data_IF_678453072829
#
_entry.id   IF_678453072829
#
_cell.length_a   1.000
_cell.length_b   1.000
_cell.length_c   1.000
_cell.angle_alpha   90.00
_cell.angle_beta   90.00
_cell.angle_gamma   90.00
#
_symmetry.space_group_name_H-M   'P 1'
#
loop_
_entity.id
_entity.type
_entity.pdbx_description
1 polymer ?
#
# COMPACT_ATOMS: atom_id res chain seq x y z
N UNK A 1 -51.61 30.19 -38.54
CA UNK A 1 -50.61 29.50 -39.87
C UNK A 1 -49.39 29.37 -38.88
N UNK A 2 -49.05 28.77 -38.58
CA UNK A 2 -47.72 28.41 -37.47
C UNK A 2 -47.66 27.31 -37.01
N UNK A 3 -46.40 26.76 -38.07
CA UNK A 3 -45.85 25.31 -37.43
C UNK A 3 -44.54 25.20 -38.39
N UNK A 4 -43.71 24.40 -37.27
CA UNK A 4 -42.23 23.99 -37.89
C UNK A 4 -41.13 25.01 -38.39
N UNK A 5 -40.88 25.41 -37.06
CA UNK A 5 -39.43 25.89 -36.88
C UNK A 5 -38.59 26.03 -35.94
N UNK A 6 -38.76 24.75 -34.60
CA UNK A 6 -37.86 24.66 -33.53
C UNK A 6 -37.71 23.34 -33.04
N UNK A 7 -37.81 22.68 -33.79
CA UNK A 7 -36.66 21.16 -32.75
C UNK A 7 -35.39 20.75 -33.73
N UNK A 8 -35.18 21.54 -34.70
CA UNK A 8 -33.90 20.75 -35.34
C UNK A 8 -32.37 21.99 -34.95
N UNK A 9 -32.54 22.92 -33.94
CA UNK A 9 -31.45 23.61 -33.51
C UNK A 9 -31.08 23.56 -32.03
N UNK A 10 -31.98 22.06 -31.78
CA UNK A 10 -31.48 21.74 -30.26
C UNK A 10 -30.50 20.31 -30.18
N UNK A 11 -31.15 20.06 -31.43
CA UNK A 11 -30.11 18.47 -31.81
C UNK A 11 -28.75 18.78 -32.06
N UNK A 12 -28.40 20.04 -32.20
CA UNK A 12 -27.18 20.49 -33.55
C UNK A 12 -26.25 21.11 -32.47
N UNK A 13 -26.90 21.30 -31.08
CA UNK A 13 -26.09 21.73 -30.00
C UNK A 13 -25.78 20.81 -28.91
N UNK A 14 -26.34 19.58 -28.94
CA UNK A 14 -26.11 18.17 -28.42
C UNK A 14 -25.07 17.67 -28.90
N UNK A 15 -24.47 17.77 -30.28
CA UNK A 15 -24.10 16.41 -30.74
C UNK A 15 -22.23 17.34 -31.03
N UNK A 16 -22.01 18.39 -30.04
CA UNK A 16 -20.57 19.30 -30.33
C UNK A 16 -20.35 19.51 -29.27
N UNK A 17 -20.36 18.68 -28.23
CA UNK A 17 -19.65 18.66 -26.85
C UNK A 17 -19.25 16.59 -26.95
N UNK A 18 -19.13 16.05 -27.54
CA UNK A 18 -18.44 14.74 -27.31
C UNK A 18 -17.15 14.45 -28.60
N UNK A 19 -16.59 15.40 -28.29
CA UNK A 19 -15.12 14.90 -28.92
C UNK A 19 -13.99 15.38 -27.97
N UNK A 20 -12.89 14.93 -27.45
CA UNK A 20 -11.91 14.96 -26.48
C UNK A 20 -11.78 15.41 -24.78
N UNK A 21 -12.48 13.68 -24.81
CA UNK A 21 -12.33 13.43 -23.03
C UNK A 21 -11.70 12.35 -23.41
N UNK A 22 -10.72 11.46 -24.05
CA UNK A 22 -9.71 10.30 -23.91
C UNK A 22 -8.82 10.59 -22.69
N UNK A 23 -9.25 10.07 -21.99
CA UNK A 23 -8.78 9.97 -20.06
C UNK A 23 -7.84 9.07 -20.74
N UNK A 24 -6.72 9.79 -21.41
CA UNK A 24 -5.04 8.62 -20.86
C UNK A 24 -5.27 8.53 -19.35
N UNK A 25 -4.94 7.74 -18.96
CA UNK A 25 -4.17 7.18 -17.41
C UNK A 25 -2.97 7.80 -17.73
N UNK A 26 -2.74 8.90 -17.13
CA UNK A 26 -0.97 9.64 -16.86
C UNK A 26 -1.01 8.43 -16.16
N UNK A 27 -0.19 7.54 -16.84
CA UNK A 27 1.00 6.91 -16.16
C UNK A 27 1.81 8.21 -15.15
N UNK A 28 1.90 8.63 -13.96
CA UNK A 28 3.00 9.15 -13.09
C UNK A 28 3.95 8.44 -13.79
N UNK A 29 4.94 8.62 -14.74
CA UNK A 29 6.42 8.58 -14.91
C UNK A 29 7.12 9.24 -13.99
N UNK A 30 6.76 9.16 -12.81
CA UNK A 30 8.15 9.62 -11.98
C UNK A 30 9.49 9.40 -12.42
N UNK A 31 10.31 10.22 -12.92
CA UNK A 31 11.95 10.63 -13.35
C UNK A 31 12.36 10.57 -11.89
N UNK A 32 12.32 9.63 -11.18
CA UNK A 32 13.41 9.54 -10.07
C UNK A 32 14.67 8.19 -11.16
N UNK A 33 15.45 8.81 -11.79
CA UNK A 33 16.41 7.91 -11.65
C UNK A 33 17.36 6.97 -10.54
N UNK A 34 16.60 5.86 -10.87
CA UNK A 34 17.25 4.88 -9.55
C UNK A 34 17.72 3.50 -10.27
N UNK A 35 18.15 2.90 -10.54
CA UNK A 35 18.35 1.71 -11.16
C UNK A 35 17.79 0.60 -11.02
N UNK A 36 16.31 0.77 -10.93
CA UNK A 36 15.74 -0.18 -10.56
C UNK A 36 14.93 -1.05 -11.79
N UNK A 37 14.85 -2.49 -11.70
CA UNK A 37 14.41 -3.18 -12.86
C UNK A 37 12.63 -2.73 -12.41
N UNK A 38 11.96 -2.34 -13.70
CA UNK A 38 10.87 -2.40 -14.07
C UNK A 38 9.90 -3.11 -13.24
N UNK A 39 8.69 -3.13 -12.58
CA UNK A 39 7.76 -4.02 -11.97
C UNK A 39 7.22 -5.07 -13.01
N UNK A 40 7.65 -4.72 -14.33
CA UNK A 40 7.12 -5.55 -15.23
C UNK A 40 7.80 -6.71 -16.07
N UNK A 41 9.22 -6.44 -15.35
CA UNK A 41 10.88 -7.38 -15.85
C UNK A 41 10.59 -8.52 -14.43
N UNK A 42 9.69 -8.41 -13.55
CA UNK A 42 9.58 -9.50 -12.50
C UNK A 42 8.45 -10.40 -12.64
N UNK A 43 7.40 -9.80 -13.86
CA UNK A 43 5.82 -10.54 -13.82
C UNK A 43 6.50 -11.83 -14.63
N UNK A 44 5.98 -13.11 -13.67
CA UNK A 44 6.43 -14.23 -14.51
C UNK A 44 5.01 -14.95 -14.71
N UNK A 45 4.97 -14.76 -16.23
CA UNK A 45 4.29 -15.41 -17.36
C UNK A 45 3.52 -16.95 -17.10
N UNK A 46 4.76 -17.77 -16.65
CA UNK A 46 4.13 -19.01 -16.62
C UNK A 46 3.67 -19.33 -15.24
N UNK A 47 3.68 -18.97 -14.06
CA UNK A 47 2.97 -18.81 -12.74
C UNK A 47 1.90 -17.89 -12.68
N UNK A 48 1.55 -16.94 -13.62
CA UNK A 48 0.45 -15.87 -14.28
C UNK A 48 -0.91 -16.26 -14.75
N UNK A 49 -1.64 -15.41 -14.66
CA UNK A 49 -3.29 -16.41 -15.61
C UNK A 49 -3.12 -14.97 -16.21
N UNK A 50 -3.02 -15.30 -17.96
CA UNK A 50 -3.04 -14.25 -18.67
C UNK A 50 -4.51 -13.44 -18.74
N UNK A 51 -4.41 -12.59 -19.36
CA UNK A 51 -5.73 -11.03 -19.59
C UNK A 51 -6.84 -13.00 -20.55
N UNK A 52 -7.80 -12.74 -19.49
CA UNK A 52 -8.64 -13.49 -19.51
C UNK A 52 -9.58 -12.93 -20.19
N UNK A 53 -9.80 -11.63 -20.50
CA UNK A 53 -10.89 -10.66 -21.42
C UNK A 53 -10.86 -11.32 -23.24
N UNK A 54 -9.93 -11.91 -23.80
CA UNK A 54 -9.88 -12.43 -24.99
C UNK A 54 -9.34 -13.78 -24.97
N UNK A 55 -9.72 -14.71 -23.62
CA UNK A 55 -9.90 -15.91 -23.35
C UNK A 55 -11.04 -16.42 -23.50
N UNK A 56 -10.92 -17.32 -25.05
CA UNK A 56 -11.75 -18.20 -25.31
C UNK A 56 -11.96 -19.81 -24.76
N UNK A 57 -10.55 -20.41 -24.24
CA UNK A 57 -10.39 -21.78 -23.41
C UNK A 57 -9.34 -21.28 -22.36
N UNK A 58 -9.80 -22.27 -21.81
CA UNK A 58 -9.10 -22.02 -20.32
C UNK A 58 -7.51 -22.13 -20.25
N UNK A 59 -6.64 -21.13 -19.70
CA UNK A 59 -5.42 -21.13 -19.92
C UNK A 59 -4.47 -22.63 -19.47
N UNK A 60 -3.73 -22.61 -20.84
CA UNK A 60 -2.59 -23.86 -20.36
C UNK A 60 -1.79 -23.84 -19.58
N UNK A 61 -1.55 -22.48 -18.69
CA UNK A 61 -0.97 -22.94 -17.47
C UNK A 61 -1.56 -23.12 -16.15
N UNK A 62 -2.71 -23.54 -15.99
CA UNK A 62 -3.58 -23.50 -15.15
C UNK A 62 -4.33 -24.96 -15.18
N UNK A 63 -4.67 -25.53 -14.29
CA UNK A 63 -5.38 -26.84 -14.50
C UNK A 63 -6.87 -26.26 -13.36
N UNK A 64 -7.44 -26.50 -13.92
CA UNK A 64 -9.37 -26.31 -13.49
C UNK A 64 -10.07 -27.72 -13.06
N UNK A 65 -10.30 -28.11 -11.84
CA UNK A 65 -11.08 -28.99 -11.39
C UNK A 65 -12.70 -28.86 -10.71
N UNK A 66 -13.52 -29.66 -10.66
CA UNK A 66 -14.81 -29.53 -10.31
C UNK A 66 -15.72 -28.60 -10.83
N UNK A 67 -16.18 -27.77 -10.48
CA UNK A 67 -16.86 -26.90 -10.95
C UNK A 67 -16.50 -25.57 -11.99
N UNK A 68 -15.09 -25.53 -11.88
CA UNK A 68 -14.42 -24.29 -12.37
C UNK A 68 -14.45 -23.99 -13.62
N UNK A 69 -15.23 -23.07 -14.11
CA UNK A 69 -15.01 -22.71 -15.67
C UNK A 69 -14.71 -21.19 -16.17
N UNK A 70 -14.64 -21.02 -17.17
CA UNK A 70 -14.00 -19.40 -17.92
C UNK A 70 -15.49 -19.57 -18.56
N UNK A 71 -15.33 -18.09 -17.88
CA UNK A 71 -16.92 -17.11 -18.48
C UNK A 71 -16.86 -16.05 -18.81
N UNK A 72 -16.65 -15.59 -20.04
CA UNK A 72 -16.86 -14.15 -20.54
C UNK A 72 -15.62 -12.97 -20.15
N UNK A 73 -14.31 -13.60 -19.89
CA UNK A 73 -12.84 -12.53 -19.14
C UNK A 73 -12.96 -13.16 -18.18
N UNK A 74 -13.54 -13.95 -17.55
CA UNK A 74 -13.14 -14.57 -15.73
C UNK A 74 -13.26 -16.03 -15.53
N UNK A 75 -13.17 -16.29 -14.63
CA UNK A 75 -12.90 -17.48 -14.30
C UNK A 75 -13.91 -17.88 -12.95
N UNK A 76 -14.79 -18.93 -13.20
CA UNK A 76 -16.12 -18.95 -12.26
C UNK A 76 -15.59 -20.36 -11.20
N UNK A 77 -15.59 -20.15 -10.04
CA UNK A 77 -15.29 -21.39 -9.31
C UNK A 77 -16.49 -21.45 -8.66
N UNK A 78 -17.37 -21.07 -8.61
CA UNK A 78 -18.75 -21.73 -8.40
C UNK A 78 -20.11 -21.18 -9.09
N UNK A 79 -20.12 -21.49 -10.02
CA UNK A 79 -21.14 -21.28 -11.20
C UNK A 79 -22.96 -21.83 -10.71
N UNK A 80 -22.90 -22.61 -10.11
CA UNK A 80 -24.41 -23.30 -9.85
C UNK A 80 -24.52 -23.19 -8.23
N UNK A 81 -25.71 -23.14 -7.67
CA UNK A 81 -25.76 -23.39 -6.07
C UNK A 81 -24.65 -24.81 -5.59
N UNK A 82 -24.50 -24.53 -4.61
CA UNK A 82 -23.54 -25.79 -3.84
C UNK A 82 -22.58 -26.52 -4.77
N UNK A 83 -22.25 -25.79 -5.19
CA UNK A 83 -20.59 -26.37 -6.04
C UNK A 83 -19.66 -25.54 -5.21
N UNK A 84 -18.29 -26.65 -5.97
CA UNK A 84 -17.02 -26.10 -5.52
C UNK A 84 -16.43 -26.11 -6.92
N UNK A 85 -15.17 -25.37 -6.68
CA UNK A 85 -14.27 -25.28 -8.35
C UNK A 85 -12.71 -24.88 -7.36
N UNK A 86 -11.97 -25.14 -8.22
CA UNK A 86 -10.19 -24.67 -8.13
C UNK A 86 -9.71 -24.56 -9.32
N UNK A 87 -8.66 -23.90 -9.39
CA UNK A 87 -7.81 -23.78 -10.24
C UNK A 87 -6.70 -23.57 -9.62
N UNK A 88 -5.73 -24.08 -10.45
CA UNK A 88 -4.11 -24.62 -9.59
C UNK A 88 -2.72 -24.58 -10.94
N UNK A 89 -2.20 -24.12 -10.51
CA UNK A 89 -0.80 -23.44 -11.58
C UNK A 89 -0.28 -25.18 -12.31
N UNK A 90 0.33 -25.54 -12.93
CA UNK A 90 0.26 -26.77 -13.60
C UNK A 90 1.66 -27.05 -13.40
N UNK A 91 2.50 -25.77 -13.95
CA UNK A 91 4.29 -25.79 -13.27
C UNK A 91 4.36 -25.62 -12.28
N UNK A 92 5.48 -26.24 -11.64
CA UNK A 92 5.87 -26.04 -10.19
C UNK A 92 7.32 -25.45 -10.66
N UNK A 93 8.02 -24.58 -9.70
CA UNK A 93 8.76 -23.60 -9.47
C UNK A 93 9.37 -23.84 -8.23
N UNK A 94 11.08 -23.30 -8.56
CA UNK A 94 11.82 -23.10 -7.52
C UNK A 94 11.20 -21.59 -6.62
N UNK A 95 11.06 -21.74 -5.18
CA UNK A 95 10.90 -20.59 -4.49
C UNK A 95 11.61 -19.56 -4.61
N UNK A 96 11.49 -18.47 -5.35
CA UNK A 96 12.42 -17.74 -4.91
C UNK A 96 12.71 -16.85 -3.47
N UNK A 97 13.61 -15.83 -3.39
CA UNK A 97 13.85 -15.43 -1.89
C UNK A 97 12.82 -14.45 -1.61
N UNK A 98 11.86 -13.64 -2.68
CA UNK A 98 11.03 -12.65 -2.43
C UNK A 98 10.00 -13.30 -3.77
N UNK A 99 8.98 -12.96 -3.46
CA UNK A 99 7.74 -12.94 -4.67
C UNK A 99 6.96 -12.42 -4.10
N UNK A 100 5.69 -11.36 -5.21
CA UNK A 100 4.64 -10.84 -5.11
C UNK A 100 3.63 -11.63 -6.12
N UNK A 101 2.31 -11.85 -4.99
CA UNK A 101 1.24 -12.65 -5.86
C UNK A 101 0.02 -11.48 -5.47
N UNK A 102 -0.33 -11.18 -6.70
CA UNK A 102 -1.77 -10.32 -6.79
C UNK A 102 -2.99 -11.14 -7.27
N UNK A 103 -3.72 -11.15 -6.75
CA UNK A 103 -5.34 -11.96 -7.15
C UNK A 103 -6.22 -10.78 -7.00
N UNK A 104 -6.73 -10.87 -7.87
CA UNK A 104 -8.25 -10.07 -8.57
C UNK A 104 -9.55 -10.64 -8.35
N UNK A 105 -10.29 -10.80 -7.56
CA UNK A 105 -11.11 -11.51 -7.49
C UNK A 105 -12.45 -11.05 -6.68
N UNK A 106 -14.10 -11.39 -6.94
CA UNK A 106 -14.99 -11.00 -6.66
C UNK A 106 -15.88 -12.12 -5.71
N UNK A 107 -17.08 -12.26 -4.93
CA UNK A 107 -18.16 -12.77 -4.77
C UNK A 107 -19.18 -11.98 -5.52
N UNK A 108 -20.12 -12.64 -6.09
CA UNK A 108 -21.26 -11.90 -6.72
C UNK A 108 -22.72 -12.96 -5.94
N UNK A 109 -23.77 -12.36 -6.35
CA UNK A 109 -25.46 -13.61 -6.74
C UNK A 109 -25.80 -13.66 -5.41
N UNK A 110 -24.99 -13.54 -3.90
CA UNK A 110 -25.50 -13.85 -2.61
C UNK A 110 -24.88 -12.67 -1.54
N UNK A 111 -25.99 -12.42 -0.88
CA UNK A 111 -25.25 -11.48 0.18
C UNK A 111 -25.95 -11.99 1.50
N UNK A 112 -25.05 -12.99 2.15
CA UNK A 112 -25.90 -13.24 3.70
C UNK A 112 -24.59 -14.54 4.55
N UNK A 113 -24.55 -14.75 5.82
CA UNK A 113 -23.46 -15.34 6.04
C UNK A 113 -23.99 -17.10 5.89
N UNK A 114 -23.33 -17.72 5.22
CA UNK A 114 -23.01 -18.63 4.62
C UNK A 114 -21.44 -19.56 4.85
N UNK A 115 -21.63 -20.69 5.02
CA UNK A 115 -20.35 -21.87 4.85
C UNK A 115 -19.89 -21.98 3.97
N UNK A 116 -20.20 -21.22 2.66
CA UNK A 116 -19.05 -21.00 1.52
C UNK A 116 -18.04 -20.12 1.69
N UNK A 117 -16.54 -20.13 1.18
CA UNK A 117 -15.60 -19.44 1.20
C UNK A 117 -14.88 -19.68 -0.31
N UNK A 118 -13.81 -18.54 -0.22
CA UNK A 118 -13.01 -18.44 -1.03
C UNK A 118 -11.93 -18.40 -0.32
N UNK A 119 -10.52 -19.67 -0.81
CA UNK A 119 -8.93 -19.72 -0.32
C UNK A 119 -7.63 -19.68 -1.54
N UNK A 120 -7.45 -18.70 -0.86
CA UNK A 120 -6.12 -18.49 -1.96
C UNK A 120 -5.01 -19.01 -1.41
N UNK A 121 -3.75 -19.82 -2.11
CA UNK A 121 -3.28 -20.71 -1.92
C UNK A 121 -1.45 -20.94 -2.00
N UNK A 122 -0.76 -20.87 -1.11
CA UNK A 122 0.71 -20.70 -1.53
C UNK A 122 1.06 -22.10 -1.05
N UNK A 123 1.13 -23.24 -1.70
CA UNK A 123 2.05 -24.52 -0.81
C UNK A 123 2.72 -25.14 -2.13
N UNK A 124 3.37 -26.46 -1.43
CA UNK A 124 4.21 -27.32 -1.84
C UNK A 124 3.81 -28.38 -3.08
N UNK A 125 2.62 -28.13 -2.84
CA UNK A 125 1.82 -29.40 -3.65
C UNK A 125 0.38 -28.74 -4.04
N UNK A 126 -0.29 -29.33 -4.75
CA UNK A 126 -1.59 -29.08 -4.74
C UNK A 126 -2.29 -29.88 -3.95
N UNK A 127 -3.33 -28.96 -3.11
CA UNK A 127 -4.42 -29.42 -1.54
C UNK A 127 -5.35 -30.49 -2.24
N UNK A 128 -5.21 -31.58 -1.65
CA UNK A 128 -6.37 -32.77 -1.77
C UNK A 128 -7.29 -32.70 -1.29
N UNK A 129 -8.63 -32.32 -2.01
CA UNK A 129 -9.81 -31.52 -1.88
C UNK A 129 -9.61 -29.97 -0.88
N UNK A 130 -9.47 -29.12 -1.83
CA UNK A 130 -8.93 -27.80 -1.64
C UNK A 130 -9.97 -27.09 -0.64
N UNK A 131 -11.31 -27.11 -0.39
CA UNK A 131 -12.84 -27.02 0.08
C UNK A 131 -12.82 -27.13 1.52
N UNK A 132 -12.58 -26.31 2.46
CA UNK A 132 -12.70 -26.18 3.83
C UNK A 132 -14.48 -26.15 4.47
N UNK A 133 -14.67 -27.19 5.02
CA UNK A 133 -16.00 -27.68 5.60
C UNK A 133 -16.07 -27.79 7.17
N UNK A 134 -17.58 -27.87 7.53
CA UNK A 134 -17.57 -28.40 8.90
C UNK A 134 -17.14 -30.17 9.40
N UNK A 135 -17.58 -30.47 8.43
CA UNK A 135 -17.27 -31.97 7.95
C UNK A 135 -15.76 -32.41 7.70
N UNK A 136 -14.95 -32.07 7.11
CA UNK A 136 -13.68 -32.21 6.61
C UNK A 136 -12.43 -31.60 7.67
N UNK A 137 -13.05 -30.64 8.47
CA UNK A 137 -11.78 -29.69 9.32
C UNK A 137 -10.85 -30.38 9.93
N UNK A 138 -11.00 -31.65 10.32
CA UNK A 138 -10.61 -32.82 10.77
C UNK A 138 -9.01 -33.25 10.10
N UNK A 139 -10.00 -33.54 9.16
CA UNK A 139 -8.46 -34.05 7.74
C UNK A 139 -8.17 -33.34 6.91
N UNK A 140 -8.31 -31.80 7.10
CA UNK A 140 -8.32 -30.65 6.27
C UNK A 140 -6.44 -30.60 6.52
N UNK A 141 -5.49 -30.88 5.68
CA UNK A 141 -4.29 -30.85 5.78
C UNK A 141 -3.68 -30.29 4.43
N UNK A 142 -2.38 -29.19 4.50
CA UNK A 142 -1.85 -28.74 3.57
C UNK A 142 -0.69 -28.36 4.40
N UNK A 143 0.31 -27.74 3.33
CA UNK A 143 2.05 -27.76 3.66
C UNK A 143 1.94 -26.20 2.95
N UNK A 144 1.99 -24.76 3.72
CA UNK A 144 2.59 -24.04 3.31
C UNK A 144 1.00 -22.42 3.90
N UNK A 145 0.92 -21.59 2.82
CA UNK A 145 -0.20 -20.53 3.22
C UNK A 145 -1.31 -20.75 2.74
N UNK A 146 -2.48 -20.66 3.49
CA UNK A 146 -4.09 -20.21 3.07
C UNK A 146 -4.36 -19.23 3.74
N UNK A 147 -4.44 -18.55 2.49
CA UNK A 147 -5.91 -17.13 2.31
C UNK A 147 -7.11 -17.28 2.52
N UNK A 148 -7.60 -17.33 3.47
CA UNK A 148 -9.18 -17.63 3.48
C UNK A 148 -10.04 -16.79 3.68
N UNK A 149 -11.18 -16.36 2.90
CA UNK A 149 -12.10 -15.34 2.91
C UNK A 149 -13.57 -16.12 3.29
N UNK A 150 -14.21 -15.50 4.08
CA UNK A 150 -15.36 -16.42 4.84
C UNK A 150 -15.88 -15.00 5.03
N UNK A 151 -17.35 -15.13 5.60
CA UNK A 151 -18.00 -14.54 6.55
C UNK A 151 -18.85 -15.09 8.16
N UNK A 152 -18.24 -17.00 8.06
CA UNK A 152 -18.85 -17.83 9.02
C UNK A 152 -17.93 -17.87 10.44
N UNK A 153 -17.13 -16.94 10.04
CA UNK A 153 -16.10 -16.92 11.52
C UNK A 153 -16.65 -16.10 12.30
N UNK A 154 -16.00 -16.33 13.56
CA UNK A 154 -16.79 -15.90 15.35
C UNK A 154 -17.47 -14.05 15.59
N UNK A 155 -16.70 -13.80 14.61
CA UNK A 155 -16.95 -12.17 14.45
C UNK A 155 -18.01 -12.03 14.06
N UNK A 156 -19.05 -12.67 13.15
CA UNK A 156 -19.98 -13.07 12.41
C UNK A 156 -19.88 -11.71 11.03
N UNK A 157 -18.43 -11.21 10.45
CA UNK A 157 -18.22 -10.21 9.09
C UNK A 157 -17.18 -10.84 8.86
N UNK A 158 -17.70 -10.46 7.61
CA UNK A 158 -16.52 -11.07 6.60
C UNK A 158 -14.94 -10.53 6.55
N UNK A 159 -13.94 -11.73 6.65
CA UNK A 159 -12.86 -11.37 7.19
C UNK A 159 -11.77 -11.85 6.18
N UNK A 160 -10.23 -12.04 5.94
CA UNK A 160 -9.47 -12.50 5.24
C UNK A 160 -8.90 -12.95 6.60
N UNK A 161 -8.36 -14.29 6.29
CA UNK A 161 -7.16 -14.82 7.63
C UNK A 161 -6.14 -15.57 7.01
N UNK A 162 -5.37 -15.21 7.80
CA UNK A 162 -3.80 -15.81 7.12
C UNK A 162 -3.60 -17.01 8.16
N UNK A 163 -3.54 -18.48 7.81
CA UNK A 163 -3.41 -19.50 7.94
C UNK A 163 -2.05 -20.33 7.23
N UNK A 164 -1.29 -20.63 8.59
CA UNK A 164 -0.20 -21.69 8.15
C UNK A 164 -0.17 -23.30 8.45
N UNK A 165 -0.35 -24.09 8.04
CA UNK A 165 0.05 -25.51 8.37
C UNK A 165 1.37 -26.16 7.51
N UNK A 166 1.88 -27.37 8.27
CA UNK A 166 3.46 -27.92 8.16
C UNK A 166 3.16 -29.60 7.35
N UNK A 167 1.54 -29.79 7.18
CA UNK A 167 1.63 -31.16 6.63
C UNK A 167 1.12 -31.94 8.01
N UNK A 168 1.90 -31.84 9.54
CA UNK A 168 2.29 -32.98 10.47
C UNK A 168 1.51 -32.25 11.71
N UNK A 169 2.00 -31.02 11.91
CA UNK A 169 1.94 -30.51 13.35
C UNK A 169 0.06 -29.77 13.49
N UNK A 170 -0.91 -29.47 12.96
CA UNK A 170 -2.15 -28.92 13.63
C UNK A 170 -2.86 -29.70 12.23
N UNK A 171 -4.02 -30.62 12.93
CA UNK A 171 -5.45 -30.99 12.78
C UNK A 171 -6.28 -30.25 13.54
N UNK A 172 -7.00 -28.87 12.99
CA UNK A 172 -7.96 -28.47 13.45
C UNK A 172 -9.31 -29.42 13.91
N UNK A 173 -9.34 -29.59 14.94
CA UNK A 173 -10.44 -30.81 15.33
C UNK A 173 -12.04 -29.96 15.54
N UNK A 174 -12.08 -28.83 15.29
CA UNK A 174 -13.04 -28.06 14.89
C UNK A 174 -13.04 -26.58 14.10
N UNK A 175 -13.91 -25.90 13.27
CA UNK A 175 -14.14 -25.02 12.86
C UNK A 175 -13.63 -23.91 13.63
N UNK A 176 -13.80 -23.62 14.91
CA UNK A 176 -13.71 -23.15 15.95
C UNK A 176 -12.41 -22.68 16.17
N UNK A 177 -11.28 -24.20 16.54
CA UNK A 177 -10.04 -24.27 15.99
C UNK A 177 -9.56 -23.32 15.00
N UNK A 178 -10.06 -24.18 13.83
CA UNK A 178 -9.87 -23.27 12.68
C UNK A 178 -9.03 -21.96 12.87
N UNK A 179 -10.33 -21.49 13.01
CA UNK A 179 -10.56 -19.61 13.01
C UNK A 179 -9.59 -19.00 14.30
N UNK A 180 -9.02 -20.24 15.47
CA UNK A 180 -8.62 -19.46 16.31
C UNK A 180 -7.30 -19.45 16.34
N UNK A 181 -6.98 -20.21 15.04
CA UNK A 181 -5.12 -20.43 14.86
C UNK A 181 -4.79 -19.27 13.69
N UNK A 182 -5.84 -18.27 12.92
CA UNK A 182 -5.13 -17.17 12.15
C UNK A 182 -3.89 -16.72 12.70
N UNK A 183 -2.94 -16.41 11.89
CA UNK A 183 -1.73 -15.55 12.45
C UNK A 183 -1.98 -14.54 11.91
N UNK A 184 -2.95 -14.24 11.50
CA UNK A 184 -3.39 -12.49 11.17
C UNK A 184 -4.52 -12.78 10.47
N UNK A 185 -5.11 -11.52 10.75
CA UNK A 185 -6.62 -11.22 9.74
C UNK A 185 -6.82 -10.01 9.79
N UNK A 186 -7.93 -9.78 8.73
CA UNK A 186 -8.85 -8.02 8.55
C UNK A 186 -9.92 -8.01 8.36
N UNK A 187 -10.61 -7.42 8.73
CA UNK A 187 -12.20 -7.23 8.36
C UNK A 187 -12.34 -6.40 6.78
N UNK A 188 -13.21 -7.53 5.96
CA UNK A 188 -13.33 -7.01 4.76
C UNK A 188 -14.62 -6.44 4.24
N UNK A 189 -14.44 -5.13 4.22
CA UNK A 189 -15.79 -4.05 4.20
C UNK A 189 -16.67 -5.01 3.00
N UNK A 190 -17.31 -5.84 3.29
CA UNK A 190 -18.71 -6.46 2.20
C UNK A 190 -18.01 -7.31 0.89
N UNK A 191 -17.02 -8.37 0.95
CA UNK A 191 -16.97 -8.93 -0.30
C UNK A 191 -18.05 -9.42 -1.44
N UNK A 192 -18.95 -9.72 -0.33
CA UNK A 192 -20.07 -10.43 -0.99
C UNK A 192 -20.89 -9.38 -1.46
N UNK A 193 -21.76 -9.99 -2.70
CA UNK A 193 -22.59 -9.06 -3.81
C UNK A 193 -22.03 -7.99 -4.14
N UNK A 194 -20.74 -7.66 -4.73
CA UNK A 194 -20.07 -6.96 -5.12
C UNK A 194 -19.38 -7.03 -6.69
N UNK A 195 -20.28 -6.17 -7.52
CA UNK A 195 -19.62 -6.52 -8.74
C UNK A 195 -18.07 -5.74 -8.82
N UNK A 196 -17.70 -5.05 -8.51
CA UNK A 196 -16.52 -3.99 -7.99
C UNK A 196 -15.48 -5.51 -7.47
N UNK A 197 -14.56 -5.97 -8.17
CA UNK A 197 -13.40 -7.04 -7.74
C UNK A 197 -11.99 -6.18 -6.78
N UNK A 198 -11.71 -7.28 -5.58
CA UNK A 198 -11.07 -7.14 -4.30
C UNK A 198 -9.77 -7.50 -5.22
N UNK A 199 -8.70 -6.26 -5.09
CA UNK A 199 -6.79 -7.09 -5.34
C UNK A 199 -6.20 -7.66 -3.54
N UNK A 200 -6.20 -8.68 -3.62
CA UNK A 200 -5.04 -9.04 -2.46
C UNK A 200 -3.64 -9.25 -2.93
N UNK A 201 -3.18 -8.49 -2.30
CA UNK A 201 -1.57 -8.55 -3.07
C UNK A 201 -0.67 -8.92 -1.55
N UNK A 202 -0.24 -10.26 -1.35
CA UNK A 202 0.13 -11.32 -0.98
C UNK A 202 1.65 -10.74 -0.90
N UNK A 203 2.95 -10.32 -0.17
CA UNK A 203 4.25 -10.21 -0.42
C UNK A 203 4.68 -10.77 0.56
N UNK A 204 6.06 -11.64 0.24
CA UNK A 204 7.24 -12.37 0.49
C UNK A 204 8.24 -12.00 0.22
N UNK A 205 9.41 -11.61 1.56
CA UNK A 205 10.63 -11.20 1.36
C UNK A 205 11.56 -12.29 2.59
N UNK A 206 12.62 -13.21 2.16
CA UNK A 206 13.59 -13.64 2.98
C UNK A 206 14.72 -12.77 2.87
N UNK A 207 14.68 -11.93 1.68
CA UNK A 207 16.13 -11.49 1.62
C UNK A 207 16.65 -10.85 2.67
N UNK A 208 18.14 -11.08 3.43
CA UNK A 208 18.79 -10.30 3.94
C UNK A 208 18.18 -11.14 5.91
N UNK A 209 17.75 -12.77 6.31
CA UNK A 209 18.22 -13.26 7.03
C UNK A 209 16.48 -12.70 8.07
N UNK A 210 16.10 -11.73 7.31
CA UNK A 210 14.48 -11.09 8.20
C UNK A 210 13.32 -11.99 6.99
N UNK A 211 12.10 -12.93 7.69
CA UNK A 211 11.44 -13.09 6.87
C UNK A 211 10.30 -12.11 7.06
N UNK A 212 9.64 -11.77 5.79
CA UNK A 212 8.57 -10.63 6.22
C UNK A 212 7.80 -11.05 5.23
N UNK A 213 6.03 -11.11 5.58
CA UNK A 213 5.36 -11.56 5.04
C UNK A 213 3.97 -10.77 4.86
N UNK A 214 3.62 -9.82 3.74
CA UNK A 214 2.36 -8.93 4.47
C UNK A 214 1.71 -9.28 3.27
N UNK A 215 0.41 -8.81 3.46
CA UNK A 215 -0.96 -8.99 2.53
C UNK A 215 -1.38 -7.61 2.63
N UNK A 216 -1.82 -6.79 1.56
CA UNK A 216 -2.71 -6.01 1.00
C UNK A 216 -3.84 -5.95 0.15
N UNK A 217 -5.32 -5.61 0.84
CA UNK A 217 -6.03 -5.53 -0.02
C UNK A 217 -6.62 -4.19 -0.58
N UNK A 218 -6.76 -3.71 -1.69
CA UNK A 218 -6.68 -2.88 -2.40
C UNK A 218 -5.86 -1.38 -1.62
N UNK A 219 -5.22 -2.09 -1.93
CA UNK A 219 -3.44 -1.05 -1.53
C UNK A 219 -3.73 -1.06 0.06
N UNK A 220 -4.28 -1.32 1.03
CA UNK A 220 -4.04 -1.15 2.41
C UNK A 220 -3.84 -2.79 2.94
N UNK A 221 -3.12 -1.76 4.01
CA UNK A 221 -2.46 -3.02 4.69
C UNK A 221 -3.09 -3.97 5.57
N UNK A 222 -3.67 -5.18 5.70
CA UNK A 222 -4.37 -5.91 5.71
C UNK A 222 -3.60 -6.28 7.28
N UNK A 223 -2.61 -7.41 7.25
CA UNK A 223 -1.79 -7.84 8.21
C UNK A 223 -0.26 -7.61 7.45
N UNK A 224 0.69 -7.78 8.79
CA UNK A 224 2.01 -8.09 8.34
C UNK A 224 3.05 -8.73 9.49
N UNK A 225 4.02 -9.82 9.04
CA UNK A 225 4.79 -10.61 10.43
C UNK A 225 5.47 -10.91 9.58
N UNK A 226 6.79 -11.14 10.55
CA UNK A 226 7.81 -11.87 10.67
C UNK A 226 8.34 -13.11 11.03
N UNK A 227 7.34 -13.46 11.76
CA UNK A 227 7.22 -14.86 12.44
C UNK A 227 7.52 -15.81 11.30
N UNK A 228 6.82 -16.06 10.32
CA UNK A 228 6.35 -17.09 9.51
C UNK A 228 7.40 -17.16 8.35
N UNK A 229 8.21 -18.29 7.93
CA UNK A 229 9.34 -18.56 7.26
C UNK A 229 8.34 -19.38 6.29
N UNK A 230 8.04 -19.10 4.86
CA UNK A 230 7.72 -20.09 4.41
C UNK A 230 8.65 -21.18 3.83
N UNK A 231 10.01 -20.23 3.33
CA UNK A 231 11.40 -20.84 2.97
C UNK A 231 11.75 -22.04 3.32
N UNK A 232 11.34 -22.18 5.07
CA UNK A 232 11.92 -23.22 5.89
C UNK A 232 10.68 -24.80 5.96
N UNK A 233 9.24 -23.89 6.27
CA UNK A 233 8.27 -25.04 5.70
C UNK A 233 8.13 -25.81 4.13
N UNK A 234 7.64 -25.18 3.31
CA UNK A 234 7.85 -25.36 2.07
C UNK A 234 8.82 -26.31 1.50
N UNK A 235 8.35 -27.43 0.47
CA UNK A 235 9.54 -27.55 -0.19
C UNK A 235 9.93 -26.78 -1.83
N UNK A 236 10.99 -26.25 -1.37
CA UNK A 236 11.62 -25.18 -2.25
C UNK A 236 11.36 -24.94 -3.71
N UNK A 237 11.56 -26.93 -4.11
CA UNK A 237 11.16 -27.28 -5.38
C UNK A 237 10.18 -27.05 -6.18
N UNK A 238 9.34 -27.18 -5.22
CA UNK A 238 7.42 -27.42 -5.71
C UNK A 238 6.47 -26.57 -5.31
N UNK A 239 6.65 -25.37 -6.04
CA UNK A 239 6.22 -23.98 -5.67
C UNK A 239 4.58 -24.06 -5.86
N UNK A 240 3.54 -24.04 -5.78
CA UNK A 240 2.39 -24.53 -6.36
C UNK A 240 1.32 -22.61 -5.91
N UNK A 241 0.49 -22.56 -6.69
CA UNK A 241 -0.03 -21.30 -6.36
C UNK A 241 -1.42 -22.22 -6.76
N UNK A 242 -2.67 -21.23 -5.91
CA UNK A 242 -4.42 -21.81 -6.73
C UNK A 242 -5.02 -20.78 -5.86
N UNK A 243 -6.27 -20.67 -6.13
CA UNK A 243 -7.47 -20.45 -5.58
C UNK A 243 -8.19 -21.76 -5.83
N UNK A 244 -9.18 -21.67 -4.64
CA UNK A 244 -10.37 -22.56 -4.34
C UNK A 244 -11.79 -22.00 -3.78
N UNK A 245 -12.97 -22.49 -3.86
CA UNK A 245 -14.11 -21.74 -3.63
C UNK A 245 -14.92 -22.81 -3.21
N UNK A 246 -15.51 -22.96 -2.31
CA UNK A 246 -17.25 -23.74 -2.43
C UNK A 246 -18.27 -22.56 -1.82
N UNK A 247 -19.77 -22.26 -2.64
CA UNK A 247 -20.62 -21.67 -2.05
C UNK A 247 -21.28 -22.28 -0.66
N UNK A 248 -21.35 -23.24 -0.71
CA UNK A 248 -22.30 -24.01 0.61
C UNK A 248 -23.86 -24.40 0.14
N UNK A 249 -24.12 -24.38 1.54
CA UNK A 249 -25.54 -25.26 0.50
C UNK A 249 -26.47 -24.56 0.50
N UNK A 250 -27.55 -24.53 -0.53
CA UNK A 250 -28.65 -23.74 -0.51
C UNK A 250 -28.36 -21.99 -1.02
N UNK A 251 -27.21 -21.90 -1.38
CA UNK A 251 -26.88 -20.48 -1.81
C UNK A 251 -26.33 -20.44 -3.16
N UNK A 252 -26.32 -19.20 -4.19
CA UNK A 252 -26.34 -18.95 -5.07
C UNK A 252 -24.75 -18.24 -5.24
N UNK A 253 -24.02 -18.23 -4.13
CA UNK A 253 -22.82 -17.03 -4.04
C UNK A 253 -21.46 -17.72 -5.14
N UNK A 254 -21.13 -17.05 -5.72
CA UNK A 254 -20.18 -17.03 -6.88
C UNK A 254 -19.19 -16.05 -7.19
N UNK A 255 -18.04 -17.03 -6.43
CA UNK A 255 -16.84 -16.28 -6.56
C UNK A 255 -15.63 -16.69 -7.93
N UNK A 256 -15.63 -15.65 -8.52
CA UNK A 256 -14.97 -14.93 -9.31
C UNK A 256 -13.31 -14.81 -9.74
N UNK A 257 -12.22 -15.34 -9.77
CA UNK A 257 -10.91 -14.82 -9.84
C UNK A 257 -10.69 -14.55 -11.96
N UNK A 258 -10.63 -13.13 -11.47
CA UNK A 258 -10.53 -12.12 -12.86
C UNK A 258 -8.96 -12.01 -13.39
N UNK A 259 -7.64 -11.77 -12.27
CA UNK A 259 -6.57 -11.94 -12.46
C UNK A 259 -5.59 -12.74 -11.58
N UNK A 260 -4.61 -12.73 -11.93
CA UNK A 260 -3.88 -13.15 -10.50
C UNK A 260 -2.00 -12.91 -11.42
N UNK A 261 -1.43 -12.54 -11.00
CA UNK A 261 -0.08 -12.20 -11.51
C UNK A 261 0.71 -12.77 -10.78
N UNK A 262 1.85 -13.10 -10.60
CA UNK A 262 3.27 -13.52 -9.99
C UNK A 262 4.01 -12.82 -10.50
N UNK A 263 4.67 -11.55 -9.31
CA UNK A 263 5.90 -11.64 -9.46
C UNK A 263 7.50 -12.28 -8.77
N UNK A 264 8.17 -12.22 -9.31
CA UNK A 264 9.76 -12.87 -8.77
C UNK A 264 10.30 -12.09 -8.11
N UNK A 265 9.81 -10.93 -7.04
CA UNK A 265 10.42 -9.96 -5.82
C UNK A 265 9.28 -9.54 -5.48
N UNK A 266 9.49 -7.85 -4.67
CA UNK A 266 8.93 -6.89 -4.26
C UNK A 266 8.80 -5.87 -5.35
N UNK A 267 7.27 -5.86 -5.49
CA UNK A 267 6.65 -4.64 -6.55
C UNK A 267 7.15 -3.69 -5.17
N UNK A 268 6.87 -2.55 -5.94
CA UNK A 268 7.03 -1.23 -6.07
C UNK A 268 6.00 -1.04 -5.08
N UNK A 269 4.68 -1.40 -5.18
CA UNK A 269 3.57 -0.95 -4.43
C UNK A 269 3.59 -1.67 -3.21
N UNK A 270 4.14 -3.30 -3.75
CA UNK A 270 4.30 -3.77 -2.29
C UNK A 270 5.25 -2.79 -0.42
N UNK A 271 5.65 -1.44 -1.57
CA UNK A 271 6.51 -1.37 0.05
C UNK A 271 5.21 0.05 -0.01
N UNK A 272 4.95 0.37 -0.40
CA UNK A 272 3.20 1.57 -0.01
C UNK A 272 4.16 1.46 1.56
N UNK A 273 3.87 2.30 2.56
CA UNK A 273 3.80 2.36 3.96
C UNK A 273 2.55 2.02 4.34
N UNK A 274 2.42 2.01 5.69
CA UNK A 274 1.23 1.31 6.72
C UNK A 274 0.31 2.35 6.55
N UNK A 275 -0.10 3.62 5.92
CA UNK A 275 -0.73 4.76 6.32
C UNK A 275 -1.96 4.53 6.69
N UNK A 276 -2.63 3.54 5.64
CA UNK A 276 -4.36 3.15 5.78
C UNK A 276 -4.53 1.90 5.99
N UNK A 277 -3.88 1.00 7.52
CA UNK A 277 -4.39 0.08 7.64
C UNK A 277 -5.71 -0.20 7.95
N UNK A 278 -6.16 -1.79 7.53
CA UNK A 278 -7.74 -2.00 7.50
C UNK A 278 -7.99 -2.64 9.15
N UNK A 279 -9.20 -2.19 9.62
CA UNK A 279 -10.01 -2.57 10.90
C UNK A 279 -9.69 -3.60 11.00
N UNK A 280 -8.86 -4.16 12.00
CA UNK A 280 -8.85 -5.32 12.43
C UNK A 280 -10.29 -6.04 13.39
N UNK A 281 -10.23 -7.48 13.59
CA UNK A 281 -11.73 -7.80 14.48
C UNK A 281 -10.83 -7.84 15.91
N UNK A 282 -12.32 -6.95 16.83
CA UNK A 282 -11.55 -6.53 18.23
C UNK A 282 -12.86 -7.76 18.66
N UNK A 283 -12.40 -8.49 19.70
CA UNK A 283 -13.33 -9.71 20.64
C UNK A 283 -13.54 -8.81 22.00
N UNK A 284 -14.99 -8.49 22.26
CA UNK A 284 -15.34 -8.02 23.68
C UNK A 284 -15.89 -8.70 24.09
N UNK A 285 -15.50 -8.98 25.39
CA UNK A 285 -16.26 -9.77 26.89
C UNK A 285 -17.62 -9.03 27.49
N UNK A 286 -18.89 -9.72 27.28
CA UNK A 286 -19.78 -9.00 27.93
C UNK A 286 -19.61 -9.51 29.26
N UNK A 287 -19.48 -8.42 29.57
CA UNK A 287 -19.62 -8.57 31.59
C UNK A 287 -20.54 -8.58 31.91
N UNK A 288 -21.79 -9.07 32.62
CA UNK A 288 -22.84 -9.29 33.06
C UNK A 288 -22.78 -8.84 34.88
N UNK A 289 -23.29 -7.29 35.27
CA UNK A 289 -23.31 -7.46 36.80
C UNK A 289 -24.25 -9.00 37.11
N UNK A 290 -24.20 -9.41 37.82
CA UNK A 290 -25.02 -10.64 38.30
C UNK A 290 -26.16 -9.45 39.49
N UNK A 291 -26.08 -8.52 40.11
CA UNK A 291 -26.52 -8.04 41.34
C UNK A 291 -27.67 -6.71 40.38
N UNK A 292 -27.00 -5.89 39.59
CA UNK A 292 -27.42 -5.00 38.62
C UNK A 292 -28.21 -5.40 37.30
N UNK A 293 -27.53 -6.38 36.87
CA UNK A 293 -27.76 -7.00 35.58
C UNK A 293 -27.59 -5.98 33.89
N UNK A 294 -26.89 -5.47 34.47
CA UNK A 294 -25.97 -4.28 33.70
C UNK A 294 -25.15 -4.56 32.80
N UNK A 295 -25.03 -4.77 31.65
CA UNK A 295 -24.20 -5.05 30.37
C UNK A 295 -23.32 -4.36 30.49
N UNK A 296 -22.05 -4.50 30.31
CA UNK A 296 -20.69 -3.92 29.94
C UNK A 296 -20.15 -4.56 29.05
N UNK A 297 -19.51 -4.02 28.06
CA UNK A 297 -18.76 -4.65 27.04
C UNK A 297 -17.41 -4.26 27.05
N UNK A 298 -16.51 -5.09 27.37
CA UNK A 298 -14.98 -4.63 27.89
C UNK A 298 -14.37 -5.56 26.48
N UNK A 299 -13.27 -5.04 25.55
CA UNK A 299 -12.74 -5.18 24.58
C UNK A 299 -11.36 -5.98 25.33
N UNK A 300 -11.34 -7.39 25.00
CA UNK A 300 -10.13 -8.45 25.25
C UNK A 300 -9.87 -8.61 24.25
N UNK A 301 -8.19 -8.75 24.09
CA UNK A 301 -7.28 -9.37 22.79
C UNK A 301 -7.62 -10.72 22.95
N UNK A 302 -7.54 -11.37 22.15
CA UNK A 302 -7.23 -13.20 22.38
C UNK A 302 -5.81 -13.26 22.82
N UNK A 303 -5.99 -14.71 23.55
CA UNK A 303 -4.73 -14.43 24.05
C UNK A 303 -4.51 -14.07 26.10
N UNK A 304 -5.36 -13.10 26.21
CA UNK A 304 -4.89 -12.55 27.44
C UNK A 304 -6.45 -13.54 28.50
N UNK A 305 -5.99 -15.02 28.76
CA UNK A 305 -6.68 -15.48 29.59
C UNK A 305 -5.84 -15.57 30.93
N UNK A 306 -5.14 -14.40 31.38
CA UNK A 306 -4.35 -14.34 32.50
C UNK A 306 -4.26 -12.83 32.90
N UNK A 307 -3.86 -12.78 34.55
CA UNK A 307 -3.95 -11.29 34.97
C UNK A 307 -3.42 -10.12 33.87
N UNK A 308 -3.18 -9.00 34.12
CA UNK A 308 -3.17 -8.00 34.37
C UNK A 308 -1.26 -7.70 34.14
N UNK A 309 -0.31 -8.44 33.43
CA UNK A 309 0.74 -8.22 33.36
C UNK A 309 1.18 -7.52 31.93
N UNK A 310 1.83 -6.44 31.79
CA UNK A 310 2.65 -5.74 30.55
C UNK A 310 3.36 -6.70 30.29
N UNK A 311 2.65 -8.12 29.06
CA UNK A 311 3.60 -8.45 28.73
C UNK A 311 4.12 -8.17 27.26
N UNK A 312 5.57 -8.82 27.05
CA UNK A 312 6.55 -8.20 25.95
C UNK A 312 6.11 -8.25 24.82
N UNK A 313 4.83 -8.98 24.75
CA UNK A 313 4.28 -9.10 23.29
C UNK A 313 3.31 -7.67 22.88
N UNK A 314 2.73 -7.25 24.09
CA UNK A 314 2.34 -5.90 24.40
C UNK A 314 3.05 -4.68 24.01
N UNK A 315 4.42 -4.50 24.34
CA UNK A 315 5.53 -3.91 23.90
C UNK A 315 5.55 -4.31 22.43
N UNK A 316 5.84 -5.15 21.91
CA UNK A 316 6.53 -5.14 20.67
C UNK A 316 5.46 -4.87 19.55
N UNK A 317 3.91 -5.02 20.49
CA UNK A 317 2.86 -4.20 19.08
C UNK A 317 2.97 -2.57 19.52
N UNK A 318 2.94 -1.99 20.54
CA UNK A 318 3.79 -0.87 20.47
C UNK A 318 4.84 -0.19 19.71
N UNK A 319 5.77 -1.10 19.58
CA UNK A 319 7.43 -1.01 18.74
C UNK A 319 6.75 -0.90 17.70
N UNK A 320 5.65 -1.95 17.06
CA UNK A 320 5.73 -2.17 15.28
C UNK A 320 4.47 -0.94 14.99
N UNK A 321 3.92 -0.15 16.02
CA UNK A 321 2.89 0.85 15.75
C UNK A 321 3.67 2.08 15.83
N UNK A 322 4.91 2.43 16.57
CA UNK A 322 5.73 3.12 16.70
C UNK A 322 6.40 3.22 15.11
N UNK A 323 7.21 1.72 14.80
CA UNK A 323 7.98 1.59 14.24
C UNK A 323 7.28 1.97 12.74
N UNK A 324 6.16 1.30 12.22
CA UNK A 324 5.05 2.07 11.30
C UNK A 324 4.51 3.38 10.93
N UNK A 325 4.59 4.02 12.58
CA UNK A 325 4.76 5.51 12.29
C UNK A 325 5.94 6.49 11.99
N UNK A 326 7.23 5.79 12.62
CA UNK A 326 7.91 6.46 12.35
C UNK A 326 9.12 5.93 10.45
N UNK A 327 8.73 4.97 10.37
CA UNK A 327 8.92 4.62 9.01
C UNK A 327 8.07 5.18 8.33
N UNK A 328 7.04 5.83 8.38
CA UNK A 328 6.01 6.32 7.75
C UNK A 328 6.27 8.31 7.53
N UNK A 329 6.76 8.74 8.38
CA UNK A 329 6.87 10.11 8.52
C UNK A 329 8.25 10.76 8.12
N UNK A 330 9.27 9.40 8.75
CA UNK A 330 10.67 9.92 8.27
C UNK A 330 11.87 9.17 7.54
N UNK A 331 11.16 7.89 7.04
CA UNK A 331 12.21 7.84 5.92
C UNK A 331 12.59 8.38 4.42
N UNK A 332 11.67 8.90 4.22
CA UNK A 332 12.19 9.84 2.93
C UNK A 332 12.85 11.04 3.09
N UNK A 333 12.34 11.53 4.56
CA UNK A 333 13.02 13.00 4.66
C UNK A 333 14.08 12.53 5.02
N UNK A 334 15.03 11.84 5.83
CA UNK A 334 15.61 11.14 6.60
C UNK A 334 16.53 10.79 5.36
N UNK A 335 16.35 9.88 4.13
CA UNK A 335 17.22 9.67 2.99
C UNK A 335 17.97 10.37 1.87
N UNK A 336 16.78 11.60 2.29
CA UNK A 336 16.90 13.30 1.94
C UNK A 336 18.18 13.82 2.28
N UNK A 337 17.94 14.03 3.55
CA UNK A 337 18.50 14.66 4.64
C UNK A 337 19.97 13.89 5.03
N UNK A 338 20.40 12.70 4.62
CA UNK A 338 21.33 12.04 4.46
C UNK A 338 21.90 12.43 3.22
N UNK A 339 21.65 12.04 1.71
CA UNK A 339 22.05 12.55 0.86
C UNK A 339 22.57 13.81 1.13
N UNK A 340 21.45 14.93 1.44
CA UNK A 340 22.48 16.89 1.57
C UNK A 340 23.61 16.54 2.50
N UNK A 341 23.48 15.52 4.06
CA UNK A 341 24.78 15.71 4.76
C UNK A 341 25.96 14.91 4.12
N UNK A 342 25.72 13.88 3.16
CA UNK A 342 26.78 13.46 2.42
C UNK A 342 27.25 14.19 1.52
N UNK A 343 26.53 14.76 0.72
CA UNK A 343 27.25 16.12 -0.33
C UNK A 343 28.02 17.40 0.36
N UNK A 344 27.35 17.21 1.13
CA UNK A 344 28.01 18.87 2.15
C UNK A 344 29.52 18.05 2.77
N UNK A 345 28.85 17.14 3.41
CA UNK A 345 30.56 16.69 4.22
C UNK A 345 32.05 16.70 2.82
N UNK A 346 31.74 15.70 1.66
CA UNK A 346 32.12 16.18 0.36
C UNK A 346 32.95 17.44 -0.36
N UNK A 347 31.83 18.23 0.05
CA UNK A 347 32.70 19.32 -0.66
C UNK A 347 33.13 20.08 0.69
N UNK A 348 32.94 19.75 1.63
CA UNK A 348 33.88 20.37 3.25
C UNK A 348 35.11 19.45 2.98
N UNK A 349 35.04 18.05 2.61
CA UNK A 349 36.67 17.20 2.48
C UNK A 349 37.36 17.93 1.14
N UNK A 350 36.88 18.00 0.02
CA UNK A 350 37.31 19.01 -1.06
C UNK A 350 37.92 20.77 -0.37
N UNK A 351 37.25 21.32 0.31
CA UNK A 351 38.03 22.65 1.12
C UNK A 351 38.73 22.13 2.08
N UNK A 352 38.99 21.10 2.56
CA UNK A 352 39.83 21.08 3.74
C UNK A 352 41.18 20.39 2.97
N UNK A 353 41.02 19.72 1.71
CA UNK A 353 42.21 19.17 0.28
C UNK A 353 42.53 20.50 -0.02
N UNK A 354 42.08 21.54 -0.57
CA UNK A 354 42.35 22.98 -1.37
C UNK A 354 43.51 23.84 0.07
N UNK A 355 42.81 23.60 1.17
CA UNK A 355 43.42 24.24 2.24
C UNK A 355 44.96 23.70 2.63
N UNK A 356 44.81 22.40 2.83
CA UNK A 356 46.32 21.76 2.99
C UNK A 356 46.95 21.94 2.08
N UNK A 357 46.67 21.93 0.54
CA UNK A 357 47.09 22.37 -0.88
C UNK A 357 47.95 23.73 -0.64
N UNK A 358 47.04 24.70 -0.17
CA UNK A 358 47.27 26.37 -0.25
C UNK A 358 48.84 26.34 1.20
N UNK A 359 48.55 25.44 2.19
CA UNK A 359 49.40 25.23 2.97
C UNK A 359 50.71 24.49 2.88
N UNK A 360 50.62 23.28 2.36
CA UNK A 360 51.81 23.14 1.69
C UNK A 360 52.82 23.76 1.21
N UNK A 361 51.81 24.33 0.12
CA UNK A 361 52.61 25.25 -0.99
C UNK A 361 53.16 26.74 -0.45
N UNK A 362 52.79 27.03 0.67
CA UNK A 362 53.27 28.35 1.87
C UNK A 362 54.53 27.81 2.45
N UNK A 363 54.06 26.10 3.05
CA UNK A 363 55.21 25.88 4.03
C UNK A 363 56.84 25.50 2.93
N UNK A 364 56.41 25.09 1.56
CA UNK A 364 57.37 24.35 0.66
C UNK A 364 58.00 25.87 0.18
N UNK A 365 57.54 27.21 0.37
CA UNK A 365 58.24 28.17 -0.11
C UNK A 365 59.27 29.07 1.10
N UNK A 366 58.45 28.24 2.38
CA UNK A 366 59.40 28.73 3.48
C UNK A 366 60.75 28.23 3.39
N UNK A 367 60.85 26.34 3.12
CA UNK A 367 61.94 26.06 3.53
C UNK A 367 62.66 25.26 2.23
N UNK A 368 62.84 26.65 1.23
CA UNK A 368 63.76 26.48 -0.12
C UNK A 368 64.59 27.63 0.27
N UNK A 369 64.81 28.52 0.96
CA UNK A 369 65.86 29.40 1.05
C UNK A 369 66.92 29.26 2.12
N UNK A 370 67.43 28.66 2.11
CA UNK A 370 68.90 28.36 3.16
C UNK A 370 69.99 27.86 2.35
N UNK A 371 70.53 28.60 1.60
CA UNK A 371 71.65 29.34 1.17
C UNK A 371 72.20 29.97 0.02
N UNK A 372 72.61 31.54 0.44
CA UNK A 372 73.62 32.15 0.00
C UNK A 372 73.76 32.89 0.66
N UNK A 373 75.06 33.78 0.88
CA UNK A 373 75.77 34.98 1.65
C UNK A 373 75.72 35.79 0.37
N UNK A 374 75.09 37.04 0.88
CA UNK A 374 75.53 38.75 0.65
C UNK A 374 74.79 39.47 -0.31
N UNK A 375 73.92 40.17 0.52
CA UNK A 375 74.11 41.77 0.08
C UNK A 375 73.02 42.97 1.09
N UNK A 376 73.36 43.76 1.63
CA UNK A 376 72.63 44.72 2.53
C UNK A 376 71.59 45.29 1.74
N UNK A 377 70.90 45.86 3.23
CA UNK A 377 69.64 46.88 2.59
C UNK A 377 68.16 46.39 1.58
N UNK A 378 67.17 46.00 3.04
CA UNK A 378 65.70 46.46 3.06
C UNK A 378 65.08 45.26 4.15
N UNK A 379 64.64 46.80 5.37
CA UNK A 379 63.55 46.94 6.05
C UNK A 379 62.97 46.10 6.05
N UNK A 380 62.24 45.33 7.14
CA UNK A 380 61.33 44.63 7.36
C UNK A 380 59.68 45.15 6.65
N UNK A 381 59.33 43.84 6.08
CA UNK A 381 57.41 43.94 6.25
C UNK A 381 57.58 42.66 5.99
N UNK A 382 57.51 42.79 7.21
CA UNK A 382 56.24 41.25 7.71
C UNK A 382 54.62 41.42 7.13
N UNK A 383 54.47 40.44 6.24
CA UNK A 383 52.96 40.42 5.30
C UNK A 383 51.57 40.79 6.19
N UNK A 384 51.95 42.10 5.96
CA UNK A 384 50.43 42.70 7.42
C UNK A 384 49.42 41.77 6.70
N UNK A 385 49.54 41.36 5.00
CA UNK A 385 48.14 41.06 3.96
C UNK A 385 48.00 39.61 4.48
N UNK A 386 48.60 38.69 5.40
CA UNK A 386 48.62 37.71 6.00
C UNK A 386 47.90 37.59 7.33
N UNK A 387 47.99 38.42 8.30
CA UNK A 387 47.69 39.00 9.06
C UNK A 387 46.41 39.70 9.23
N UNK A 388 46.00 40.52 7.98
CA UNK A 388 44.54 41.01 8.26
C UNK A 388 43.45 39.81 7.23
N UNK A 389 44.25 38.82 6.28
CA UNK A 389 43.31 37.69 6.21
C UNK A 389 42.60 36.67 7.79
N UNK A 390 43.47 36.79 8.62
CA UNK A 390 43.42 35.32 9.89
C UNK A 390 41.90 36.91 10.44
N UNK A 391 42.42 38.09 10.46
CA UNK A 391 41.46 38.96 11.50
C UNK A 391 39.97 39.08 10.62
N UNK A 392 40.14 38.91 8.92
CA UNK A 392 38.82 38.74 8.52
C UNK A 392 38.46 37.19 8.53
N UNK A 393 38.64 36.42 8.84
CA UNK A 393 38.73 34.97 9.14
C UNK A 393 37.28 34.94 10.63
N UNK A 394 38.11 35.47 11.34
CA UNK A 394 37.50 35.60 12.56
C UNK A 394 36.07 36.58 12.86
N UNK A 395 36.85 37.42 11.91
CA UNK A 395 34.98 38.11 11.32
C UNK A 395 33.82 37.79 10.49
N UNK A 396 34.54 36.72 9.59
CA UNK A 396 33.94 36.11 8.95
C UNK A 396 32.98 34.89 9.93
N UNK A 397 33.72 34.23 10.64
CA UNK A 397 33.29 33.36 11.62
C UNK A 397 32.19 33.55 13.01
N UNK A 398 32.34 34.86 13.49
CA UNK A 398 31.58 35.59 13.87
C UNK A 398 29.90 36.46 13.68
N UNK A 399 30.14 36.40 11.81
CA UNK A 399 29.43 36.67 10.84
C UNK A 399 28.33 35.15 10.74
N UNK A 400 29.04 34.04 10.69
CA UNK A 400 28.04 32.73 10.26
C UNK A 400 27.79 32.23 11.25
N UNK A 401 28.10 32.69 12.67
CA UNK A 401 27.86 32.20 14.11
C UNK A 401 26.28 32.74 14.37
N UNK A 402 26.60 34.48 13.78
CA UNK A 402 25.14 35.06 14.09
C UNK A 402 24.26 34.93 13.00
N UNK A 403 24.64 34.11 11.76
CA UNK A 403 23.65 33.83 10.79
C UNK A 403 23.07 32.26 11.44
N UNK A 404 23.64 31.47 11.56
CA UNK A 404 23.14 30.40 12.49
C UNK A 404 22.45 30.82 13.62
N UNK A 405 22.64 31.18 13.97
CA UNK A 405 21.87 31.41 15.48
C UNK A 405 20.56 32.32 15.02
N UNK A 406 20.60 33.41 13.65
CA UNK A 406 19.53 33.83 13.41
C UNK A 406 18.44 32.99 12.46
N UNK A 407 19.33 31.90 11.98
CA UNK A 407 18.83 30.98 10.86
C UNK A 407 17.87 29.78 11.94
N UNK A 408 18.55 29.67 13.17
CA UNK A 408 17.69 28.55 14.49
C UNK A 408 16.56 29.23 14.79
N UNK A 409 16.54 30.82 14.79
CA UNK A 409 15.32 31.26 15.86
C UNK A 409 14.53 31.47 14.67
N UNK A 410 14.90 31.54 12.73
CA UNK A 410 13.91 31.74 12.15
C UNK A 410 13.08 30.42 11.71
N UNK A 411 13.74 29.39 11.90
CA UNK A 411 13.43 27.89 12.07
C UNK A 411 12.18 27.51 13.20
N UNK A 412 12.62 28.13 14.41
CA UNK A 412 12.08 27.95 15.61
C UNK A 412 10.55 29.15 15.84
N UNK A 413 10.48 30.04 14.42
CA UNK A 413 9.39 30.43 13.90
C UNK A 413 8.84 29.99 13.10
N UNK A 414 9.70 29.76 11.83
CA UNK A 414 8.54 29.28 11.25
C UNK A 414 8.07 27.49 11.40
N UNK A 415 8.20 26.84 12.83
CA UNK A 415 7.77 25.73 13.15
C UNK A 415 6.37 26.44 13.59
N UNK A 416 6.60 27.29 14.42
CA UNK A 416 5.38 27.63 15.21
C UNK A 416 4.25 28.38 14.14
N UNK A 417 4.91 28.70 13.00
CA UNK A 417 3.45 29.28 12.18
C UNK A 417 2.93 28.21 10.88
N UNK A 418 3.91 27.06 10.69
CA UNK A 418 3.71 26.07 9.46
C UNK A 418 2.81 25.38 10.77
N UNK A 419 2.84 24.91 11.72
CA UNK A 419 1.51 24.51 12.70
C UNK A 419 0.01 24.82 12.57
N UNK A 420 -0.01 26.24 11.93
CA UNK A 420 -1.55 27.49 11.87
C UNK A 420 -1.91 26.96 10.34
N UNK A 421 -1.35 27.59 9.80
CA UNK A 421 -1.48 28.09 8.24
C UNK A 421 -1.83 27.09 6.70
N UNK A 422 -1.23 25.76 7.07
CA UNK A 422 -1.11 24.97 5.88
C UNK A 422 -2.22 24.42 5.65
N UNK A 423 -3.44 24.00 7.26
CA UNK A 423 -4.75 23.60 6.81
C UNK A 423 -6.09 23.93 5.91
N UNK A 424 -5.90 25.67 6.09
CA UNK A 424 -7.25 26.27 5.46
C UNK A 424 -7.27 26.46 4.51
N UNK A 425 -5.76 27.01 3.69
CA UNK A 425 -5.99 27.73 2.02
C UNK A 425 -5.85 26.54 1.58
N UNK A 426 -5.60 25.36 1.16
CA UNK A 426 -5.88 23.52 0.75
C UNK A 426 -7.37 23.23 0.89
N UNK A 427 -8.06 23.25 2.24
CA UNK A 427 -9.38 22.69 1.99
C UNK A 427 -9.76 24.24 1.27
N UNK A 428 -9.85 25.16 1.32
CA UNK A 428 -10.75 26.07 0.85
C UNK A 428 -10.50 26.43 -0.64
N UNK A 429 -9.33 25.55 -1.12
CA UNK A 429 -9.23 25.91 -2.61
C UNK A 429 -10.03 24.75 -3.52
N UNK A 430 -9.93 23.49 -2.47
CA UNK A 430 -10.25 22.42 -3.05
C UNK A 430 -12.09 22.33 -2.83
N UNK A 431 -12.30 23.35 -2.18
CA UNK A 431 -13.65 23.66 -1.89
C UNK A 431 -14.10 24.64 -2.85
N UNK A 432 -13.71 25.63 -3.11
CA UNK A 432 -14.29 26.30 -4.04
C UNK A 432 -13.91 26.15 -5.32
N UNK A 433 -12.92 25.12 -6.10
CA UNK A 433 -12.42 24.10 -7.65
C UNK A 433 -14.33 23.15 -7.47
N UNK A 434 -14.61 23.17 -6.00
CA UNK A 434 -16.18 21.81 -5.90
C UNK A 434 -17.23 22.75 -6.34
N UNK A 435 -17.05 23.80 -5.59
CA UNK A 435 -18.69 24.63 -5.50
C UNK A 435 -18.84 25.29 -7.13
N UNK A 436 -18.01 25.61 -7.43
CA UNK A 436 -17.79 26.66 -9.09
C UNK A 436 -18.74 26.33 -9.95
N UNK A 437 -18.82 24.74 -10.54
CA UNK A 437 -20.20 24.27 -11.39
C UNK A 437 -21.07 24.65 -10.96
N UNK A 438 -21.12 24.15 -9.89
CA UNK A 438 -22.79 24.71 -8.84
C UNK A 438 -23.05 25.69 -9.29
N UNK A 439 -22.82 27.07 -8.82
CA UNK A 439 -22.89 28.49 -8.88
C UNK A 439 -23.20 28.73 -10.39
N UNK A 440 -22.23 28.53 -11.07
CA UNK A 440 -22.51 28.37 -13.12
C UNK A 440 -24.08 27.80 -13.07
N UNK A 441 -24.34 26.32 -12.49
CA UNK A 441 -25.45 26.06 -13.00
C UNK A 441 -26.88 26.99 -12.53
N UNK A 442 -26.49 27.26 -10.55
CA UNK A 442 -27.63 28.09 -10.47
C UNK A 442 -27.67 29.27 -11.21
N UNK A 443 -26.75 30.41 -11.73
CA UNK A 443 -27.15 31.36 -12.32
C UNK A 443 -28.04 31.24 -13.17
N UNK A 444 -27.65 29.86 -14.41
CA UNK A 444 -28.17 29.81 -15.52
C UNK A 444 -29.70 29.53 -14.84
N UNK A 445 -30.02 28.90 -14.46
CA UNK A 445 -31.24 28.86 -13.81
C UNK A 445 -32.24 29.91 -13.10
N UNK A 446 -31.50 30.74 -12.54
CA UNK A 446 -31.80 31.99 -12.49
C UNK A 446 -32.29 32.72 -13.89
N UNK A 447 -31.29 32.50 -14.82
CA UNK A 447 -31.28 33.75 -15.63
C UNK A 447 -32.38 32.80 -16.52
N UNK A 448 -33.33 32.06 -16.85
CA UNK A 448 -34.13 31.38 -17.25
C UNK A 448 -35.43 32.11 -16.96
N UNK A 449 -35.14 31.75 -15.41
CA UNK A 449 -36.50 32.20 -14.20
C UNK A 449 -36.75 33.52 -14.64
N UNK A 450 -35.90 34.31 -14.51
CA UNK A 450 -35.96 35.69 -14.97
C UNK A 450 -36.40 36.00 -15.89
N UNK A 451 -36.09 35.60 -17.44
CA UNK A 451 -36.88 35.64 -18.52
C UNK A 451 -37.79 35.19 -18.84
N UNK A 452 -38.31 33.86 -18.15
CA UNK A 452 -39.66 33.27 -18.25
C UNK A 452 -40.87 34.37 -17.43
N UNK A 453 -40.31 34.54 -16.67
CA UNK A 453 -41.35 35.58 -15.53
C UNK A 453 -41.64 37.15 -16.55
N UNK A 454 -40.43 37.32 -17.62
CA UNK A 454 -40.26 38.65 -17.95
C UNK A 454 -41.37 38.46 -19.44
N UNK A 455 -41.60 37.40 -19.71
CA UNK A 455 -42.01 36.27 -20.93
C UNK A 455 -43.42 36.65 -20.63
N UNK A 456 -43.70 35.83 -19.48
CA UNK A 456 -45.04 35.90 -18.58
C UNK A 456 -45.72 37.39 -18.05
N UNK A 457 -44.93 38.36 -18.04
CA UNK A 457 -45.21 39.78 -17.49
C UNK A 457 -46.03 40.74 -19.42
N UNK A 458 -44.79 39.78 -20.48
CA UNK A 458 -45.37 40.81 -21.36
C UNK A 458 -46.52 39.95 -21.83
N UNK A 459 -46.43 38.85 -22.36
CA UNK A 459 -48.35 38.10 -22.41
C UNK A 459 -49.61 38.56 -21.65
N UNK A 460 -49.64 39.12 -20.44
CA UNK A 460 -50.51 39.76 -19.12
C UNK A 460 -50.59 41.13 -20.15
N UNK A 461 -50.11 41.84 -20.71
CA UNK A 461 -49.95 42.92 -21.11
C UNK A 461 -50.78 43.31 -22.84
N UNK A 462 -51.20 41.96 -23.78
CA UNK A 462 -51.80 41.58 -24.40
C UNK A 462 -53.14 41.10 -24.23
#
# INVERSE_FOLDING_TARGET
MYTRFSLSFAFLLFLGITQFFTVEAHSSASKGSSSGHSDAELLNSVMSLPDLIKAKKNPPSYDFFQSATLEEGRIVLTPEPSTSGSIWTKSSMAMPDAFTIEWVFRSVDFQGKTDGGLALWVTDSQVTNPYLTSENVADFKFNGLMLYIDNNGPSGSSQIRGIVNDNNAKQFSTMQEFYDNEFGSCLLGGYQDSSVPITARLTYDNSGDTNFIKLQIDNRVCFQTRQISLAKGLNKKNLKIGASAQNGQNNEESFEILKLHYYEGVVQDSLIPNIRQMQQPKYVTKVVNQDTGDVTFVERKPGMLGDSELTLSAIYEKLNKIEGKVLANDVGIIYQEIENLVTINKQQSKRIEALINALSSSTLASTSSSNDKNSASQSGNLDMDNFKDFIKMDEKLEKLLAEQEKLREMTKLEKQTKLESHHFDDLFYKLLLWISPLVIVMMVMAYYTFRIKQEIVKTKLL
#
